data_IF_078548857231
#
_entry.id   IF_078548857231
#
_cell.length_a   1.000
_cell.length_b   1.000
_cell.length_c   1.000
_cell.angle_alpha   90.00
_cell.angle_beta   90.00
_cell.angle_gamma   90.00
#
_symmetry.space_group_name_H-M   'P 1'
#
loop_
_entity.id
_entity.type
_entity.pdbx_description
1 polymer ?
#
# COMPACT_ATOMS: atom_id res chain seq x y z
N UNK A 1 0.32 -8.23 -33.82
CA UNK A 1 -0.56 -9.13 -33.66
C UNK A 1 -0.51 -9.69 -32.53
N UNK A 2 -1.69 -9.20 -31.64
CA UNK A 2 -1.74 -9.23 -30.15
C UNK A 2 -1.98 -10.55 -29.89
N UNK A 3 -1.52 -11.52 -29.33
CA UNK A 3 -1.64 -12.78 -28.35
C UNK A 3 -2.19 -12.75 -27.83
N UNK A 4 -3.87 -12.51 -27.94
CA UNK A 4 -5.01 -12.87 -26.46
C UNK A 4 -4.21 -14.32 -26.09
N UNK A 5 -4.06 -14.60 -24.72
CA UNK A 5 -3.95 -15.71 -23.82
C UNK A 5 -5.69 -16.18 -23.76
N UNK A 6 -5.88 -17.25 -24.09
CA UNK A 6 -7.11 -17.94 -24.23
C UNK A 6 -7.52 -17.74 -22.36
N UNK A 7 -8.41 -16.95 -22.07
CA UNK A 7 -9.48 -16.90 -20.75
C UNK A 7 -10.45 -18.03 -21.09
N UNK A 8 -9.66 -19.08 -20.53
CA UNK A 8 -10.56 -20.34 -20.19
C UNK A 8 -10.28 -21.12 -18.83
N UNK A 9 -10.17 -20.08 -17.53
CA UNK A 9 -10.67 -20.71 -16.71
C UNK A 9 -12.08 -21.21 -16.95
N UNK A 10 -12.40 -21.64 -16.34
CA UNK A 10 -14.38 -21.82 -16.53
C UNK A 10 -14.59 -20.94 -14.99
N UNK A 11 -15.63 -20.47 -14.84
CA UNK A 11 -15.81 -19.51 -13.70
C UNK A 11 -16.45 -20.65 -12.44
N UNK A 12 -16.62 -21.62 -12.81
CA UNK A 12 -16.49 -22.73 -11.78
C UNK A 12 -15.33 -23.05 -10.93
N UNK A 13 -13.69 -22.86 -11.42
CA UNK A 13 -12.81 -22.74 -10.36
C UNK A 13 -12.42 -21.64 -9.53
N UNK A 14 -12.75 -20.65 -9.91
CA UNK A 14 -12.13 -18.95 -8.91
C UNK A 14 -12.11 -19.97 -7.78
N UNK A 15 -11.34 -19.30 -7.05
CA UNK A 15 -11.55 -19.58 -5.38
C UNK A 15 -11.78 -18.64 -5.03
N UNK A 16 -12.85 -19.37 -3.90
CA UNK A 16 -14.14 -18.20 -2.81
C UNK A 16 -13.46 -18.18 -1.47
N UNK A 17 -13.43 -17.54 -0.43
CA UNK A 17 -13.07 -17.45 1.11
C UNK A 17 -14.67 -16.98 1.53
N UNK A 18 -14.42 -18.30 3.25
CA UNK A 18 -15.89 -17.64 3.27
C UNK A 18 -15.27 -16.46 4.39
N UNK A 19 -13.94 -16.39 4.53
CA UNK A 19 -13.86 -15.22 5.35
C UNK A 19 -14.26 -13.53 4.95
N UNK A 20 -14.76 -12.67 6.66
CA UNK A 20 -15.36 -11.76 6.73
C UNK A 20 -14.56 -10.72 6.53
N UNK A 21 -15.18 -9.41 6.70
CA UNK A 21 -13.87 -8.40 6.33
C UNK A 21 -13.13 -8.52 7.71
N UNK A 22 -14.34 -8.65 8.67
CA UNK A 22 -13.83 -8.45 9.92
C UNK A 22 -12.51 -9.46 10.11
N UNK A 23 -12.19 -10.50 9.75
CA UNK A 23 -11.50 -11.48 9.76
C UNK A 23 -10.17 -10.73 8.95
N UNK A 24 -10.71 -10.49 8.22
CA UNK A 24 -9.34 -9.77 7.60
C UNK A 24 -8.55 -8.57 8.03
N UNK A 25 -9.43 -7.89 8.75
CA UNK A 25 -8.85 -6.89 9.70
C UNK A 25 -7.85 -6.59 10.94
N UNK A 26 -8.17 -8.17 11.01
CA UNK A 26 -7.33 -8.59 11.77
C UNK A 26 -5.52 -8.59 11.49
N UNK A 27 -5.57 -8.91 10.14
CA UNK A 27 -4.30 -9.03 9.75
C UNK A 27 -3.79 -7.60 9.03
N UNK A 28 -4.63 -6.88 8.17
CA UNK A 28 -4.95 -5.60 7.12
C UNK A 28 -5.29 -4.68 8.29
N UNK A 29 -4.98 -4.28 9.26
CA UNK A 29 -5.41 -2.93 10.12
C UNK A 29 -6.11 -1.78 9.43
N UNK A 30 -5.63 -1.70 8.31
CA UNK A 30 -5.66 -0.22 7.48
C UNK A 30 -4.66 -0.15 6.39
N UNK A 31 -5.36 0.90 5.42
CA UNK A 31 -3.90 1.10 4.09
C UNK A 31 -2.99 1.73 4.86
N UNK A 32 -1.93 1.16 3.76
CA UNK A 32 -0.44 1.64 4.32
C UNK A 32 -0.49 2.93 3.30
N UNK A 33 0.39 3.98 4.07
CA UNK A 33 0.67 5.42 3.06
C UNK A 33 2.14 5.60 2.58
N UNK A 34 2.97 5.51 1.84
CA UNK A 34 4.37 5.69 1.85
C UNK A 34 5.11 7.08 2.53
N UNK A 35 3.99 8.09 3.06
CA UNK A 35 4.42 9.36 3.84
C UNK A 35 3.93 9.13 5.58
N UNK A 36 3.73 7.78 5.73
CA UNK A 36 3.10 7.74 7.37
C UNK A 36 1.50 8.08 6.99
N UNK A 37 1.88 8.99 8.65
CA UNK A 37 0.86 9.54 9.31
C UNK A 37 -0.05 8.72 10.08
N UNK A 38 -0.84 9.45 10.52
CA UNK A 38 -2.14 8.32 11.74
C UNK A 38 -3.09 8.21 10.97
N UNK A 39 -3.87 7.15 10.80
CA UNK A 39 -5.50 6.95 10.89
C UNK A 39 -6.09 5.87 11.82
N UNK A 40 -6.77 6.98 12.43
CA UNK A 40 -7.86 6.98 13.51
C UNK A 40 -9.14 6.51 13.65
N UNK A 41 -9.92 6.62 12.25
CA UNK A 41 -11.42 6.07 11.68
C UNK A 41 -11.25 4.15 11.31
N UNK A 42 -11.26 3.32 12.62
CA UNK A 42 -11.43 2.28 12.25
C UNK A 42 -13.08 1.72 11.32
N UNK A 43 -14.05 2.67 11.23
CA UNK A 43 -15.26 2.57 10.70
C UNK A 43 -15.15 2.88 9.21
N UNK A 44 -14.43 3.70 9.04
CA UNK A 44 -14.30 4.05 7.91
C UNK A 44 -13.42 3.02 6.62
N UNK A 45 -12.44 2.56 7.68
CA UNK A 45 -11.24 1.35 7.18
C UNK A 45 -11.87 0.17 6.65
N UNK A 46 -13.11 -0.22 7.84
CA UNK A 46 -14.21 -1.45 7.15
C UNK A 46 -15.10 -0.97 6.30
N UNK A 47 -15.57 0.22 6.26
CA UNK A 47 -16.68 0.35 5.07
C UNK A 47 -15.89 0.73 3.80
N UNK A 48 -14.63 1.32 3.73
CA UNK A 48 -13.42 1.18 2.40
C UNK A 48 -13.19 -0.46 2.06
N UNK A 49 -13.06 -1.56 2.99
CA UNK A 49 -13.03 -2.52 2.59
C UNK A 49 -14.40 -3.36 2.20
N UNK A 50 -14.90 -3.30 2.90
CA UNK A 50 -16.76 -4.25 2.32
C UNK A 50 -17.23 -3.66 1.14
N UNK A 51 -16.64 -2.74 0.69
CA UNK A 51 -17.46 -2.13 -0.71
C UNK A 51 -16.52 -1.51 -1.66
N UNK A 52 -15.07 -1.21 -1.17
CA UNK A 52 -14.16 -0.71 -2.20
C UNK A 52 -14.27 1.06 -2.16
N UNK A 53 -15.27 1.11 -1.54
CA UNK A 53 -15.29 3.11 -1.30
C UNK A 53 -15.10 3.26 0.10
N UNK A 54 -14.19 4.23 -0.09
CA UNK A 54 -14.35 4.66 1.84
C UNK A 54 -13.73 6.76 1.86
N UNK A 55 -13.73 7.05 3.21
CA UNK A 55 -13.50 8.44 3.69
C UNK A 55 -12.10 8.11 4.57
N UNK A 56 -11.02 8.43 4.17
CA UNK A 56 -9.84 7.78 5.19
C UNK A 56 -9.52 9.01 5.76
N UNK A 57 -9.77 9.31 7.11
CA UNK A 57 -8.66 10.79 7.39
C UNK A 57 -7.31 10.01 8.13
N UNK A 58 -6.24 11.17 7.56
CA UNK A 58 -4.99 11.10 7.59
C UNK A 58 -4.57 12.25 8.76
N UNK A 59 -4.22 12.09 9.77
CA UNK A 59 -3.32 13.32 10.51
C UNK A 59 -2.13 13.21 10.48
N UNK A 60 -1.39 14.60 10.91
CA UNK A 60 -0.06 14.36 10.53
C UNK A 60 0.22 13.90 12.23
N UNK A 61 1.73 13.15 11.60
CA UNK A 61 2.26 12.49 13.16
C UNK A 61 2.96 13.78 14.10
N UNK A 62 2.28 14.16 15.26
CA UNK A 62 3.10 15.13 16.05
C UNK A 62 3.19 14.91 17.14
N UNK A 63 3.97 15.30 17.88
CA UNK A 63 4.88 14.88 19.16
C UNK A 63 4.87 16.20 19.98
N UNK A 64 4.38 16.76 21.14
CA UNK A 64 4.78 17.83 21.86
C UNK A 64 5.83 17.54 22.88
N UNK A 65 6.76 18.08 22.61
CA UNK A 65 8.47 17.88 23.25
C UNK A 65 8.82 19.29 24.19
N UNK A 66 9.49 19.47 25.13
CA UNK A 66 10.14 20.41 25.98
C UNK A 66 11.77 20.75 25.62
N UNK A 67 11.87 21.20 25.14
CA UNK A 67 13.32 22.11 25.13
C UNK A 67 14.56 22.10 26.12
N UNK A 68 15.62 21.75 26.55
CA UNK A 68 16.14 21.32 27.44
C UNK A 68 16.41 22.89 28.31
N UNK A 69 15.89 24.15 27.44
CA UNK A 69 15.82 25.38 28.16
C UNK A 69 14.30 25.41 28.81
N UNK A 70 13.61 24.33 28.74
CA UNK A 70 11.90 24.46 29.32
C UNK A 70 11.13 25.20 28.21
N UNK A 71 11.10 25.26 27.22
CA UNK A 71 10.60 25.85 26.64
C UNK A 71 9.79 24.43 25.51
N UNK A 72 8.44 24.47 25.79
CA UNK A 72 7.62 23.58 24.88
C UNK A 72 7.44 24.10 23.17
N UNK A 73 7.60 22.63 22.29
CA UNK A 73 7.30 22.78 21.25
C UNK A 73 6.83 21.88 20.58
N UNK A 74 6.06 21.76 19.52
CA UNK A 74 5.20 20.62 18.07
C UNK A 74 6.38 20.26 17.20
N UNK A 75 6.76 18.53 17.25
CA UNK A 75 7.86 18.18 16.36
C UNK A 75 6.57 17.67 15.21
N UNK A 76 6.40 17.46 14.03
CA UNK A 76 5.78 16.97 13.27
C UNK A 76 6.77 15.80 12.32
N UNK A 77 6.42 14.75 12.28
CA UNK A 77 7.38 13.74 12.07
C UNK A 77 6.72 13.17 10.65
N UNK A 78 5.51 12.89 10.25
CA UNK A 78 4.84 12.58 9.13
C UNK A 78 4.03 13.01 8.83
N UNK A 79 3.76 13.70 7.41
CA UNK A 79 2.21 14.35 6.83
C UNK A 79 1.52 13.51 6.40
N UNK A 80 0.27 13.94 6.44
CA UNK A 80 -0.63 12.74 5.56
C UNK A 80 -0.14 12.80 3.75
N UNK A 81 -0.70 11.83 3.03
CA UNK A 81 -0.42 11.63 1.73
C UNK A 81 -0.91 12.92 1.18
N UNK A 82 0.14 13.11 -0.36
CA UNK A 82 0.10 13.87 -1.20
C UNK A 82 -0.33 15.53 -0.25
N UNK A 83 0.28 15.84 0.56
CA UNK A 83 0.41 16.97 1.00
C UNK A 83 2.12 17.52 1.13
N UNK A 84 2.50 18.74 0.32
CA UNK A 84 3.46 19.59 0.25
C UNK A 84 3.70 19.90 1.35
N UNK A 85 5.10 19.33 1.85
CA UNK A 85 5.48 20.50 3.37
C UNK A 85 5.80 21.63 2.78
N UNK A 86 6.03 22.14 1.62
CA UNK A 86 6.76 24.09 2.01
C UNK A 86 5.86 24.71 1.76
N UNK A 87 4.85 24.03 1.37
CA UNK A 87 2.74 24.67 1.00
C UNK A 87 2.57 24.95 2.43
N UNK A 88 2.79 23.82 3.31
CA UNK A 88 2.34 23.63 4.49
C UNK A 88 2.90 24.82 5.66
N UNK A 89 4.00 24.64 5.50
CA UNK A 89 4.97 25.71 6.35
C UNK A 89 4.26 26.82 6.29
N UNK A 90 4.54 27.32 5.06
CA UNK A 90 3.70 28.42 3.99
C UNK A 90 2.63 29.03 4.53
N UNK A 91 1.54 28.21 5.17
CA UNK A 91 0.18 28.16 5.26
C UNK A 91 0.01 28.71 6.41
N UNK A 92 0.50 27.65 6.94
CA UNK A 92 1.29 27.76 8.71
C UNK A 92 1.42 29.50 9.45
N UNK A 93 2.44 29.71 8.32
CA UNK A 93 3.06 31.34 8.53
C UNK A 93 2.21 32.26 8.37
N UNK A 94 1.56 31.86 7.20
CA UNK A 94 0.43 33.02 6.78
C UNK A 94 -0.66 33.06 8.18
N UNK A 95 -1.60 31.98 8.75
CA UNK A 95 -2.47 32.03 9.94
C UNK A 95 -1.41 32.60 11.25
N UNK A 96 -0.70 31.99 11.54
CA UNK A 96 -0.11 32.87 12.31
C UNK A 96 0.49 34.35 12.03
N UNK A 97 0.71 35.00 11.28
CA UNK A 97 0.68 36.54 10.76
C UNK A 97 -0.72 36.82 10.65
N UNK A 98 -1.75 36.31 10.32
CA UNK A 98 -3.28 36.48 10.32
C UNK A 98 -3.94 36.71 11.61
N UNK A 99 -2.97 36.21 12.60
CA UNK A 99 -3.42 36.05 14.15
C UNK A 99 -4.77 35.18 14.40
N UNK A 100 -4.84 34.08 13.41
CA UNK A 100 -5.99 32.82 13.24
C UNK A 100 -5.03 31.86 13.92
N UNK A 101 -3.83 31.71 14.32
CA UNK A 101 -3.44 30.25 14.90
C UNK A 101 -2.11 31.14 15.80
N UNK A 102 -2.57 31.43 17.35
CA UNK A 102 -1.93 32.15 18.24
C UNK A 102 -1.57 31.00 18.85
N UNK A 103 0.04 31.43 20.02
CA UNK A 103 0.72 30.92 20.36
C UNK A 103 1.90 30.02 19.84
N UNK A 104 2.37 30.81 18.91
CA UNK A 104 3.83 29.85 17.87
C UNK A 104 4.36 31.05 17.55
N UNK A 105 5.81 30.96 18.20
CA UNK A 105 6.91 31.59 18.45
C UNK A 105 7.76 31.69 17.33
N UNK A 106 8.23 30.76 16.56
CA UNK A 106 8.68 30.49 15.62
C UNK A 106 8.17 29.17 14.89
N UNK A 107 9.17 28.73 13.60
CA UNK A 107 8.56 27.37 12.79
C UNK A 107 9.73 27.00 11.93
N UNK A 108 10.78 26.11 12.30
CA UNK A 108 11.44 25.37 11.65
C UNK A 108 11.19 24.42 10.69
N UNK A 109 11.62 24.10 9.80
CA UNK A 109 12.01 23.02 8.71
C UNK A 109 13.26 22.84 9.11
N UNK A 110 13.21 21.42 9.95
CA UNK A 110 14.63 20.92 10.17
C UNK A 110 14.75 19.63 9.40
N UNK A 111 14.52 19.01 8.66
CA UNK A 111 14.40 17.97 7.87
C UNK A 111 15.52 17.65 7.00
N UNK A 112 15.82 16.22 7.06
CA UNK A 112 17.11 16.17 6.40
C UNK A 112 17.14 14.68 5.84
N UNK A 113 18.42 14.17 5.25
CA UNK A 113 18.12 12.61 4.92
C UNK A 113 17.88 11.83 5.54
N UNK A 114 17.81 11.38 6.65
CA UNK A 114 17.27 10.59 7.83
C UNK A 114 16.05 10.59 8.42
N UNK A 115 15.59 12.44 8.45
CA UNK A 115 14.28 12.41 9.05
C UNK A 115 13.66 13.34 7.62
N UNK A 116 12.71 13.02 6.87
CA UNK A 116 12.53 13.38 5.47
C UNK A 116 11.44 14.81 5.83
N UNK A 117 10.71 14.59 6.81
CA UNK A 117 10.08 15.88 7.33
C UNK A 117 10.62 15.77 9.16
N UNK A 118 10.89 16.94 8.94
CA UNK A 118 10.76 17.19 10.90
C UNK A 118 10.63 18.61 10.80
N UNK A 119 9.23 19.23 11.21
CA UNK A 119 9.11 20.70 11.35
C UNK A 119 8.52 20.92 12.37
N UNK A 120 9.32 22.13 13.28
CA UNK A 120 9.59 22.27 14.23
C UNK A 120 8.88 23.29 14.69
N UNK A 121 7.65 23.68 15.90
CA UNK A 121 6.99 24.82 15.89
C UNK A 121 7.49 25.19 17.46
N UNK A 122 8.01 25.93 17.66
CA UNK A 122 7.80 26.28 18.76
C UNK A 122 7.32 27.14 19.39
N UNK A 123 6.84 27.25 20.68
CA UNK A 123 5.42 27.89 21.44
C UNK A 123 5.92 28.52 22.28
N UNK A 124 5.15 29.82 22.16
CA UNK A 124 5.85 31.39 23.61
C UNK A 124 5.38 30.33 24.52
N UNK A 125 5.41 30.96 25.34
CA UNK A 125 5.65 30.32 26.86
C UNK A 125 4.08 30.46 28.10
N UNK A 126 3.13 31.10 27.48
CA UNK A 126 1.74 31.23 28.08
C UNK A 126 0.99 30.29 26.98
N UNK A 127 1.17 29.65 25.85
CA UNK A 127 0.88 28.46 25.03
C UNK A 127 0.35 27.63 25.49
N UNK A 128 -0.60 26.83 26.17
CA UNK A 128 -1.14 25.63 25.46
C UNK A 128 -1.10 24.53 23.90
N UNK A 129 -0.05 23.84 24.51
CA UNK A 129 0.45 22.86 23.65
C UNK A 129 -0.17 21.95 23.16
N UNK A 130 -1.61 21.18 23.87
CA UNK A 130 -2.80 20.95 23.20
C UNK A 130 -3.37 21.60 22.32
N UNK A 131 -3.40 22.63 22.21
CA UNK A 131 -4.68 23.19 22.13
C UNK A 131 -4.14 24.50 20.59
N UNK A 132 -3.10 24.09 20.77
CA UNK A 132 -2.35 24.66 19.60
C UNK A 132 -2.43 23.47 18.44
N UNK A 133 -2.01 22.61 18.73
CA UNK A 133 -1.85 20.92 18.29
C UNK A 133 -3.00 20.95 17.68
N UNK A 134 -4.36 20.65 18.65
CA UNK A 134 -5.78 20.64 18.41
C UNK A 134 -6.35 21.86 16.69
N UNK A 135 -5.43 23.07 17.28
CA UNK A 135 -6.24 23.79 15.62
C UNK A 135 -5.02 23.69 14.77
N UNK A 136 -4.19 23.38 14.74
CA UNK A 136 -3.18 22.44 13.55
C UNK A 136 -4.30 21.56 12.76
N UNK A 137 -4.50 20.94 13.16
CA UNK A 137 -5.69 19.10 13.11
C UNK A 137 -6.73 20.02 12.08
N UNK A 138 -7.04 21.29 13.03
CA UNK A 138 -8.43 22.29 11.86
C UNK A 138 -7.91 22.63 10.44
N UNK A 139 -6.99 23.05 10.08
CA UNK A 139 -6.00 22.85 8.65
C UNK A 139 -5.90 21.29 7.79
N UNK A 140 -6.05 21.59 6.74
CA UNK A 140 -6.17 20.28 5.53
C UNK A 140 -4.50 20.20 5.65
N UNK A 141 -3.52 21.06 5.40
CA UNK A 141 -2.37 20.23 5.34
C UNK A 141 -2.09 19.20 6.55
N UNK A 142 -2.58 19.72 7.68
CA UNK A 142 -2.46 18.64 8.96
C UNK A 142 -3.37 17.60 8.89
N UNK A 143 -4.69 17.66 8.97
CA UNK A 143 -4.80 16.93 8.10
C UNK A 143 -6.15 16.51 7.19
N UNK A 144 -6.04 15.39 6.53
CA UNK A 144 -6.65 15.83 4.94
C UNK A 144 -7.57 14.33 5.15
N UNK A 145 -8.59 14.27 4.07
CA UNK A 145 -9.13 13.08 3.37
C UNK A 145 -8.68 12.55 2.57
N UNK A 146 -8.56 11.32 2.50
CA UNK A 146 -8.07 10.44 1.26
C UNK A 146 -9.72 9.56 0.78
N UNK A 147 -9.94 10.05 -0.33
CA UNK A 147 -10.77 8.95 -0.63
C UNK A 147 -10.31 7.72 -1.80
N UNK A 148 -10.92 6.68 -0.34
CA UNK A 148 -10.58 5.16 -1.43
C UNK A 148 -11.49 4.64 -2.24
N UNK A 149 -10.95 4.05 -3.34
CA UNK A 149 -11.50 3.52 -4.91
C UNK A 149 -10.50 2.79 -5.18
N UNK A 150 -11.15 1.49 -4.91
CA UNK A 150 -10.28 0.25 -4.91
C UNK A 150 -10.46 -0.11 -6.34
N UNK A 151 -10.04 0.27 -7.35
CA UNK A 151 -10.65 -0.16 -8.75
C UNK A 151 -9.57 -1.19 -9.32
N UNK A 152 -9.74 -2.21 -9.65
CA UNK A 152 -8.30 -2.98 -10.28
C UNK A 152 -9.00 -3.81 -11.46
N UNK A 153 -8.07 -4.42 -12.42
CA UNK A 153 -8.21 -4.74 -13.73
C UNK A 153 -8.91 -6.40 -13.38
N UNK A 154 -10.04 -7.10 -13.30
CA UNK A 154 -10.38 -8.58 -13.25
C UNK A 154 -10.40 -9.30 -14.78
N UNK A 155 -10.03 -9.80 -15.51
CA UNK A 155 -10.52 -10.49 -16.89
C UNK A 155 -10.13 -9.03 -17.94
N UNK A 156 -9.17 -8.12 -17.66
CA UNK A 156 -9.02 -7.29 -18.70
C UNK A 156 -10.07 -6.17 -18.35
N UNK A 157 -11.27 -6.09 -17.73
CA UNK A 157 -12.07 -5.25 -17.37
C UNK A 157 -11.86 -4.38 -16.25
N UNK A 158 -12.09 -3.13 -15.97
CA UNK A 158 -11.93 -2.48 -15.43
C UNK A 158 -12.95 -2.34 -13.75
N UNK A 159 -12.95 -2.72 -12.68
CA UNK A 159 -14.22 -3.45 -11.75
C UNK A 159 -13.78 -2.91 -10.27
N UNK A 160 -14.82 -1.84 -9.52
CA UNK A 160 -14.43 -1.81 -8.26
C UNK A 160 -14.83 -2.72 -7.59
N UNK A 161 -13.51 -3.12 -6.44
CA UNK A 161 -13.44 -4.59 -5.98
C UNK A 161 -13.79 -4.03 -4.18
N UNK A 162 -13.81 -5.05 -3.29
CA UNK A 162 -13.88 -4.86 -2.12
C UNK A 162 -12.70 -5.57 -1.82
N UNK A 163 -11.88 -5.29 -0.56
CA UNK A 163 -10.56 -6.47 0.04
C UNK A 163 -10.70 -7.83 -0.12
N UNK A 164 -11.68 -8.38 0.01
CA UNK A 164 -11.82 -9.70 -0.36
C UNK A 164 -12.13 -10.00 -1.49
N UNK A 165 -12.72 -9.28 -2.45
CA UNK A 165 -12.43 -9.72 -3.94
C UNK A 165 -11.66 -9.30 -4.81
N UNK A 166 -10.66 -8.66 -4.12
CA UNK A 166 -8.47 -8.53 -4.35
C UNK A 166 -7.83 -9.31 -4.21
N UNK A 167 -8.15 -10.18 -3.12
CA UNK A 167 -7.32 -11.08 -2.56
C UNK A 167 -7.96 -12.32 -3.52
N UNK A 168 -9.04 -12.56 -3.44
CA UNK A 168 -9.66 -13.81 -4.18
C UNK A 168 -8.80 -13.71 -5.45
N UNK A 169 -9.05 -12.72 -6.09
CA UNK A 169 -8.76 -12.86 -7.55
C UNK A 169 -7.05 -12.67 -7.54
N UNK A 170 -6.76 -12.68 -6.76
CA UNK A 170 -5.22 -12.65 -6.95
C UNK A 170 -4.88 -14.44 -6.21
N UNK A 171 -5.52 -14.86 -5.53
CA UNK A 171 -5.33 -16.30 -5.43
C UNK A 171 -5.59 -17.38 -6.62
N UNK A 172 -6.64 -16.94 -7.60
CA UNK A 172 -7.30 -17.20 -8.14
C UNK A 172 -5.55 -17.35 -9.56
N UNK A 173 -5.48 -15.69 -9.66
CA UNK A 173 -4.76 -15.62 -10.81
C UNK A 173 -3.27 -16.34 -10.61
N UNK A 174 -3.08 -16.64 -9.25
CA UNK A 174 -1.91 -17.45 -8.80
C UNK A 174 -2.12 -18.99 -9.28
N UNK A 175 -3.21 -19.63 -8.94
CA UNK A 175 -3.44 -20.80 -9.09
C UNK A 175 -3.39 -21.39 -10.66
N UNK A 176 -3.96 -19.99 -11.11
CA UNK A 176 -3.79 -20.09 -12.89
C UNK A 176 -2.35 -20.23 -13.87
N UNK A 177 -1.77 -18.99 -12.92
CA UNK A 177 -0.26 -19.21 -13.43
C UNK A 177 0.54 -20.23 -12.85
N UNK A 178 0.43 -20.88 -11.47
CA UNK A 178 1.32 -22.12 -11.24
C UNK A 178 0.61 -23.15 -11.68
N UNK A 179 -0.34 -23.91 -12.51
CA UNK A 179 -0.76 -24.86 -13.30
C UNK A 179 -0.13 -24.61 -14.52
N UNK A 180 -0.35 -23.22 -15.35
CA UNK A 180 0.71 -23.16 -16.60
C UNK A 180 2.13 -23.72 -16.42
N UNK A 181 2.71 -23.00 -15.15
CA UNK A 181 4.32 -22.89 -15.47
C UNK A 181 3.96 -24.37 -15.06
N UNK A 182 3.37 -25.23 -14.95
CA UNK A 182 3.70 -26.73 -13.99
C UNK A 182 3.65 -27.71 -15.35
N UNK A 183 2.37 -27.09 -16.14
CA UNK A 183 2.49 -27.85 -17.58
C UNK A 183 3.21 -27.51 -18.29
N UNK A 184 3.99 -26.45 -18.62
CA UNK A 184 5.12 -26.11 -19.71
C UNK A 184 6.18 -26.78 -19.09
N UNK A 185 6.95 -27.00 -18.19
CA UNK A 185 8.02 -27.85 -17.06
C UNK A 185 7.39 -29.33 -17.19
N UNK A 186 6.22 -29.86 -17.09
CA UNK A 186 5.93 -31.09 -17.84
C UNK A 186 6.07 -31.33 -19.12
N UNK A 187 5.96 -30.82 -19.82
CA UNK A 187 5.98 -30.91 -21.31
C UNK A 187 7.69 -30.93 -22.30
N UNK A 188 8.50 -29.85 -20.96
CA UNK A 188 9.55 -29.98 -21.33
C UNK A 188 10.71 -31.26 -20.70
N UNK A 189 10.07 -31.61 -19.70
CA UNK A 189 10.17 -32.80 -18.77
C UNK A 189 10.10 -34.34 -19.68
N UNK A 190 8.96 -34.15 -20.20
CA UNK A 190 8.77 -35.50 -20.87
C UNK A 190 9.51 -35.50 -22.40
N UNK A 191 9.53 -34.18 -23.14
CA UNK A 191 10.26 -34.49 -24.47
C UNK A 191 11.73 -34.37 -23.79
N UNK A 192 12.20 -34.16 -23.01
CA UNK A 192 13.91 -34.69 -22.81
C UNK A 192 13.83 -36.25 -22.58
N UNK A 193 12.77 -36.62 -22.04
CA UNK A 193 12.28 -38.41 -21.55
C UNK A 193 12.50 -39.07 -22.38
N UNK A 194 11.57 -38.80 -23.67
CA UNK A 194 11.51 -39.80 -24.98
C UNK A 194 12.81 -39.53 -25.00
N UNK A 195 13.64 -38.38 -25.52
CA UNK A 195 14.99 -38.52 -26.69
C UNK A 195 15.81 -39.30 -25.67
N UNK A 196 15.93 -39.26 -23.85
CA UNK A 196 16.83 -40.09 -23.28
C UNK A 196 16.54 -41.70 -23.34
N UNK A 197 15.08 -42.11 -23.06
CA UNK A 197 14.91 -42.96 -23.71
C UNK A 197 15.09 -43.88 -25.00
N UNK A 198 14.55 -42.98 -26.35
CA UNK A 198 15.79 -43.42 -27.77
C UNK A 198 16.77 -43.35 -27.05
N UNK A 199 17.69 -42.82 -26.64
CA UNK A 199 19.47 -42.58 -26.64
C UNK A 199 19.59 -44.06 -25.60
N UNK A 200 18.65 -44.89 -24.76
CA UNK A 200 18.91 -45.95 -23.91
C UNK A 200 18.55 -46.93 -24.77
N UNK A 201 17.79 -47.14 -25.28
CA UNK A 201 17.44 -48.39 -26.63
C UNK A 201 18.86 -48.25 -27.48
N UNK A 202 19.31 -47.38 -28.09
CA UNK A 202 19.76 -47.19 -28.96
C UNK A 202 21.47 -47.72 -28.88
N UNK A 203 22.08 -47.26 -26.98
CA UNK A 203 22.84 -47.96 -26.51
C UNK A 203 22.70 -49.39 -26.22
N UNK A 204 21.51 -49.83 -25.75
CA UNK A 204 21.29 -50.99 -25.48
C UNK A 204 21.51 -52.22 -26.57
N UNK A 205 21.03 -51.49 -27.80
CA UNK A 205 21.33 -52.43 -29.30
C UNK A 205 22.35 -51.84 -30.03
N UNK A 206 23.71 -51.46 -29.49
CA UNK A 206 24.41 -50.48 -30.47
C UNK A 206 25.22 -51.23 -31.75
N UNK A 207 25.17 -52.72 -31.48
CA UNK A 207 25.03 -53.94 -32.52
C UNK A 207 24.34 -53.61 -33.81
N UNK A 208 22.97 -53.84 -33.25
CA UNK A 208 22.01 -53.65 -34.31
C UNK A 208 22.06 -52.14 -35.12
N UNK A 209 21.97 -51.17 -34.08
CA UNK A 209 22.18 -50.10 -34.85
C UNK A 209 23.35 -49.52 -35.82
N UNK A 210 24.40 -50.16 -35.48
CA UNK A 210 25.67 -50.16 -36.41
C UNK A 210 25.38 -51.03 -37.31
N UNK A 211 24.97 -52.11 -37.22
CA UNK A 211 24.92 -52.52 -38.72
C UNK A 211 23.26 -51.96 -39.55
N UNK A 212 22.60 -51.44 -39.57
CA UNK A 212 21.62 -50.16 -40.28
C UNK A 212 21.63 -48.80 -40.68
N UNK A 213 23.27 -48.52 -40.02
CA UNK A 213 24.16 -47.21 -40.73
C UNK A 213 24.99 -47.66 -41.86
#
# INVERSE_FOLDING_TARGET
TANRLPTTAKAEDAFQSDATVEDFLQFIKGPDFPTGASIYDQTEILAAYATGKGRIVMRAKAEIDETPAGKMQIIVSELPYQVNKATLIARIAELDKDKKLEGIADLRDESDRKQMVRIVFDLKRDAKPQAILNSLYKYPSMQSVFNVNLVALSDGVPHLLTLKRILEEFIHHRQVVTRKRSEFELAEAKAREHILEGLKIAVDNIDAVIETI
#
